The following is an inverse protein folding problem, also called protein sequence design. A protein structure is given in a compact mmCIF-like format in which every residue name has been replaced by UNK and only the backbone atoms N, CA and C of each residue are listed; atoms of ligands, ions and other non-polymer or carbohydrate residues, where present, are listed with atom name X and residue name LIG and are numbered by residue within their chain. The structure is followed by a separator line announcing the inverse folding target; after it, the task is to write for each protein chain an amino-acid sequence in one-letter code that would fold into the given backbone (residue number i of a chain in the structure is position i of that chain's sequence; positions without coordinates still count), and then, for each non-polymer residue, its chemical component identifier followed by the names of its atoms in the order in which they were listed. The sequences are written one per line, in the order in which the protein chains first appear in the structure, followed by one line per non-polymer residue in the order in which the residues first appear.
data_IF_340882247704
#
_entry.id   IF_340882247704
#
_cell.length_a   1.000
_cell.length_b   1.000
_cell.length_c   1.000
_cell.angle_alpha   90.00
_cell.angle_beta   90.00
_cell.angle_gamma   90.00
#
_symmetry.space_group_name_H-M   'P 1'
#
loop_
_entity.id
_entity.type
_entity.pdbx_description
1 polymer ?
#
# COMPACT_ATOMS: atom_id res chain seq x y z
N UNK A 1 84.83 21.87 -1.59
CA UNK A 1 83.76 21.23 -2.45
C UNK A 1 82.21 20.71 -1.74
N UNK A 2 81.47 21.79 -1.56
CA UNK A 2 80.35 21.69 -1.18
C UNK A 2 79.21 21.13 -1.46
N UNK A 3 78.66 19.97 -1.44
CA UNK A 3 77.26 18.81 -2.36
C UNK A 3 76.23 19.60 -1.99
N UNK A 4 75.36 20.13 -3.13
CA UNK A 4 74.19 21.03 -2.46
C UNK A 4 73.44 19.67 -3.12
N UNK A 5 72.47 18.56 -2.27
CA UNK A 5 71.88 17.45 -2.58
C UNK A 5 69.97 18.70 -2.74
N UNK A 6 69.66 18.25 -4.05
CA UNK A 6 68.49 18.88 -4.67
C UNK A 6 67.14 17.78 -4.30
N UNK A 7 66.46 17.97 -3.07
CA UNK A 7 65.27 17.46 -2.84
C UNK A 7 63.99 17.44 -3.70
N UNK A 8 63.91 16.61 -4.71
CA UNK A 8 62.87 16.86 -5.42
C UNK A 8 61.33 16.28 -5.20
N UNK A 9 60.45 17.40 -4.66
CA UNK A 9 59.41 17.31 -3.37
C UNK A 9 58.37 16.97 -5.36
N UNK A 10 57.94 15.39 -5.99
CA UNK A 10 56.68 15.36 -6.28
C UNK A 10 55.66 15.57 -5.44
N UNK A 11 54.67 16.73 -5.88
CA UNK A 11 53.54 16.07 -5.14
C UNK A 11 52.60 15.58 -6.64
N UNK A 12 52.28 14.43 -5.37
CA UNK A 12 51.06 13.99 -6.34
C UNK A 12 49.74 14.74 -6.04
N UNK A 13 49.33 15.16 -6.98
CA UNK A 13 48.15 15.86 -6.99
C UNK A 13 46.99 14.69 -7.40
N UNK A 14 46.32 14.22 -6.15
CA UNK A 14 45.17 13.29 -6.14
C UNK A 14 43.98 13.92 -6.89
N UNK A 15 43.89 13.72 -8.36
CA UNK A 15 42.42 14.29 -8.98
C UNK A 15 40.94 14.20 -8.48
N UNK A 16 40.88 14.38 -7.22
CA UNK A 16 39.40 13.60 -6.90
C UNK A 16 37.96 13.86 -8.19
N UNK A 17 37.96 13.02 -9.05
CA UNK A 17 37.02 12.80 -9.93
C UNK A 17 35.59 12.57 -9.21
N UNK A 18 34.64 13.58 -9.21
CA UNK A 18 33.14 13.27 -8.67
C UNK A 18 32.80 12.61 -9.75
N UNK A 19 32.20 11.49 -8.63
CA UNK A 19 31.10 10.21 -9.03
C UNK A 19 30.18 10.75 -10.26
N UNK A 20 30.19 9.86 -11.24
CA UNK A 20 28.79 10.50 -12.28
C UNK A 20 27.41 10.13 -11.49
N UNK A 21 26.73 10.09 -12.03
CA UNK A 21 25.52 10.19 -11.84
C UNK A 21 24.64 8.70 -11.73
N UNK A 22 25.29 8.04 -13.09
CA UNK A 22 25.57 6.40 -13.21
C UNK A 22 26.49 5.90 -12.47
N UNK A 23 27.69 6.25 -12.12
CA UNK A 23 28.33 5.82 -10.79
C UNK A 23 27.92 5.59 -9.39
N UNK A 24 26.98 6.59 -8.98
CA UNK A 24 26.30 6.58 -7.64
C UNK A 24 25.42 5.76 -8.37
N UNK A 25 24.34 5.77 -8.95
CA UNK A 25 23.17 4.89 -9.01
C UNK A 25 23.73 3.71 -9.11
N UNK A 26 24.99 3.12 -9.88
CA UNK A 26 25.29 1.99 -9.96
C UNK A 26 25.85 1.65 -8.36
N UNK A 27 26.44 2.09 -7.61
CA UNK A 27 26.73 1.87 -6.17
C UNK A 27 25.72 1.65 -5.35
N UNK A 28 24.31 2.65 -5.60
CA UNK A 28 23.03 1.98 -4.69
C UNK A 28 22.80 0.79 -5.16
N UNK A 29 22.34 0.36 -6.38
CA UNK A 29 21.92 -1.26 -6.91
C UNK A 29 22.78 -2.12 -6.43
N UNK A 30 24.25 -2.00 -6.11
CA UNK A 30 25.38 -2.97 -5.71
C UNK A 30 25.21 -3.12 -4.27
N UNK A 31 24.91 -1.82 -4.00
CA UNK A 31 25.12 -1.62 -2.13
C UNK A 31 23.73 -2.61 -1.65
N UNK A 32 22.21 -2.41 -2.71
CA UNK A 32 21.06 -2.96 -2.06
C UNK A 32 21.19 -4.48 -2.37
N UNK A 33 22.13 -5.44 -3.49
CA UNK A 33 21.85 -6.45 -4.06
C UNK A 33 22.65 -7.50 -3.44
N UNK A 34 23.96 -6.75 -2.84
CA UNK A 34 25.30 -7.19 -2.17
C UNK A 34 25.24 -7.90 -0.74
N UNK A 35 24.41 -6.45 -0.34
CA UNK A 35 24.35 -6.04 1.40
C UNK A 35 22.70 -5.64 2.04
N UNK A 36 21.49 -5.65 1.13
CA UNK A 36 20.69 -5.32 1.68
C UNK A 36 19.81 -6.04 3.02
N UNK A 37 18.91 -5.23 3.32
CA UNK A 37 18.36 -5.35 4.58
C UNK A 37 17.37 -5.38 4.60
N UNK A 38 15.79 -5.17 3.57
CA UNK A 38 15.05 -4.90 3.29
C UNK A 38 14.25 -6.60 3.20
N UNK A 39 15.10 -7.60 3.33
CA UNK A 39 14.87 -8.98 2.96
C UNK A 39 13.92 -9.52 4.65
N UNK A 40 15.63 -9.36 5.66
CA UNK A 40 15.42 -9.85 6.95
C UNK A 40 14.34 -8.92 7.65
N UNK A 41 14.12 -7.82 7.43
CA UNK A 41 13.42 -6.79 8.23
C UNK A 41 11.65 -7.60 8.03
N UNK A 42 11.54 -7.73 6.14
CA UNK A 42 10.31 -8.10 6.11
C UNK A 42 10.28 -9.57 6.83
N UNK A 43 11.31 -10.13 6.47
CA UNK A 43 11.08 -11.61 7.32
C UNK A 43 10.47 -11.35 8.90
N UNK A 44 11.23 -10.37 9.90
CA UNK A 44 10.58 -10.38 10.85
C UNK A 44 9.00 -9.84 11.04
N UNK A 45 9.02 -8.63 10.71
CA UNK A 45 7.25 -7.77 9.91
C UNK A 45 6.51 -9.14 9.83
N UNK A 46 6.39 -10.16 8.74
CA UNK A 46 5.70 -11.25 8.47
C UNK A 46 5.49 -12.01 9.62
N UNK A 47 7.09 -13.47 9.76
CA UNK A 47 7.21 -14.32 10.18
C UNK A 47 7.29 -14.38 11.84
N UNK A 48 7.76 -12.90 12.47
CA UNK A 48 7.58 -13.16 14.15
C UNK A 48 6.39 -11.96 14.54
N UNK A 49 5.90 -11.27 13.92
CA UNK A 49 4.92 -10.59 13.64
C UNK A 49 3.02 -10.85 13.19
N UNK A 50 3.76 -11.10 11.95
CA UNK A 50 2.15 -11.44 10.74
C UNK A 50 1.18 -10.18 10.65
N UNK A 51 0.01 -10.86 10.67
CA UNK A 51 -0.86 -9.68 10.44
C UNK A 51 -1.24 -8.53 11.20
N UNK A 52 -1.19 -7.52 11.17
CA UNK A 52 -0.91 -6.22 11.91
C UNK A 52 -2.00 -5.22 11.40
N UNK A 53 -2.83 -5.57 11.31
CA UNK A 53 -4.38 -4.52 11.12
C UNK A 53 -4.05 -3.09 12.20
N UNK A 54 -4.38 -2.03 12.01
CA UNK A 54 -3.87 -0.80 12.86
C UNK A 54 -5.26 -1.15 14.07
N UNK A 55 -4.84 -0.22 15.39
CA UNK A 55 -5.40 -0.68 16.37
C UNK A 55 -5.19 -2.01 17.30
N UNK A 56 -4.32 -3.32 16.56
CA UNK A 56 -4.00 -4.78 17.48
C UNK A 56 -2.76 -4.27 17.65
N UNK A 57 -2.39 -5.64 18.69
CA UNK A 57 -1.13 -5.78 19.39
C UNK A 57 0.07 -6.03 18.09
N UNK A 58 -0.51 -6.67 17.29
CA UNK A 58 0.74 -7.13 16.25
C UNK A 58 1.07 -5.61 15.91
N UNK A 59 -0.15 -4.46 15.13
CA UNK A 59 0.19 -3.20 14.86
C UNK A 59 1.44 -2.43 15.68
N UNK A 60 1.33 -2.52 17.20
CA UNK A 60 1.94 -2.21 18.12
C UNK A 60 3.67 -2.96 17.97
N UNK A 61 3.11 -4.24 17.87
CA UNK A 61 4.75 -4.70 17.73
C UNK A 61 5.94 -4.09 16.73
N UNK A 62 5.18 -3.94 15.51
CA UNK A 62 5.36 -3.09 14.31
C UNK A 62 6.15 -2.33 14.46
N UNK A 63 4.81 -0.90 14.93
CA UNK A 63 5.71 0.03 15.96
C UNK A 63 7.15 -0.05 16.02
N UNK A 64 6.90 -1.04 17.40
CA UNK A 64 8.74 -0.64 18.23
C UNK A 64 9.39 -1.39 17.15
N UNK A 65 9.00 -2.77 16.84
CA UNK A 65 9.90 -3.16 16.03
C UNK A 65 10.90 -2.33 15.08
N UNK A 66 9.85 -1.59 13.95
CA UNK A 66 10.29 -0.76 13.35
C UNK A 66 10.83 0.75 13.37
N UNK A 67 10.33 1.15 14.70
CA UNK A 67 11.58 2.23 15.70
C UNK A 67 12.83 1.73 15.88
N UNK A 68 12.60 0.37 16.58
CA UNK A 68 14.08 0.12 16.66
C UNK A 68 14.87 -0.33 15.71
N UNK A 69 14.69 -0.78 14.74
CA UNK A 69 15.29 -1.15 13.51
C UNK A 69 16.25 0.38 12.65
N UNK A 70 15.40 1.31 12.60
CA UNK A 70 15.84 2.91 12.40
C UNK A 70 16.57 3.60 13.26
N UNK A 71 16.45 3.16 14.01
CA UNK A 71 17.44 4.08 15.76
C UNK A 71 18.50 2.97 15.56
N UNK A 72 18.62 1.55 15.18
CA UNK A 72 20.10 1.20 14.95
C UNK A 72 20.91 1.66 13.90
N UNK A 73 19.61 2.40 13.00
CA UNK A 73 20.71 3.17 11.22
C UNK A 73 21.68 4.16 11.88
N UNK A 74 21.43 4.65 13.24
CA UNK A 74 21.86 6.07 13.63
C UNK A 74 21.79 7.12 12.72
N UNK A 75 20.27 7.51 12.62
CA UNK A 75 19.57 8.38 11.97
C UNK A 75 19.73 9.50 12.83
N UNK A 76 19.78 10.91 12.20
CA UNK A 76 20.16 12.36 12.91
C UNK A 76 17.96 12.38 13.87
N UNK A 77 17.12 11.96 13.43
CA UNK A 77 16.09 11.57 14.66
C UNK A 77 15.27 10.38 14.19
N UNK A 78 14.56 9.67 15.26
CA UNK A 78 13.83 8.54 15.14
C UNK A 78 12.48 9.17 16.34
N UNK A 79 11.17 8.84 15.57
CA UNK A 79 9.90 9.27 16.74
C UNK A 79 8.97 8.71 16.12
N UNK A 80 7.96 9.01 17.19
CA UNK A 80 7.13 8.07 17.00
C UNK A 80 5.42 9.27 16.58
N UNK A 81 4.96 9.81 15.97
CA UNK A 81 3.64 10.62 15.53
C UNK A 81 2.39 9.79 16.21
N UNK A 82 2.32 10.14 17.28
CA UNK A 82 0.79 9.71 17.70
C UNK A 82 -0.88 10.12 16.98
N UNK A 83 -1.40 8.66 16.55
CA UNK A 83 -2.56 8.80 15.92
C UNK A 83 -3.57 8.16 16.78
N UNK A 84 -4.68 8.90 16.25
CA UNK A 84 -6.25 7.72 16.86
C UNK A 84 -6.26 6.98 15.80
N UNK A 85 -6.38 5.33 15.98
CA UNK A 85 -7.15 4.61 14.89
C UNK A 85 -8.02 3.74 15.26
N UNK A 86 -8.91 3.29 14.29
CA UNK A 86 -10.36 2.45 14.60
C UNK A 86 -9.46 1.09 14.79
N UNK A 87 -10.48 0.62 15.69
CA UNK A 87 -9.59 -0.93 16.68
C UNK A 87 -11.40 -1.83 15.99
N UNK A 88 -10.98 -2.45 14.46
CA UNK A 88 -12.02 -3.33 14.14
C UNK A 88 -11.08 -4.88 14.09
N UNK A 89 -11.96 -5.61 15.02
CA UNK A 89 -11.51 -7.22 15.04
C UNK A 89 -12.56 -8.37 14.36
N UNK A 90 -11.71 -9.36 13.56
CA UNK A 90 -12.31 -9.96 13.05
C UNK A 90 -12.80 -11.35 13.65
N UNK A 91 -12.87 -11.48 14.79
CA UNK A 91 -13.11 -12.82 15.92
C UNK A 91 -13.11 -14.28 15.61
N UNK A 92 -13.95 -14.88 15.82
CA UNK A 92 -13.57 -16.57 15.42
C UNK A 92 -13.80 -16.58 13.58
N UNK A 93 -12.73 -17.84 13.42
CA UNK A 93 -12.88 -17.93 11.92
C UNK A 93 -14.22 -18.04 11.06
N UNK A 94 -14.50 -17.71 9.87
CA UNK A 94 -16.03 -17.28 9.78
C UNK A 94 -16.49 -18.69 8.65
N UNK A 95 -17.25 -18.91 8.95
CA UNK A 95 -18.16 -20.37 8.33
C UNK A 95 -19.05 -20.01 7.32
N UNK A 96 -19.43 -20.68 6.21
CA UNK A 96 -20.41 -20.66 5.15
C UNK A 96 -20.12 -21.97 4.04
N UNK A 97 -21.54 -21.85 3.97
CA UNK A 97 -21.67 -23.27 3.24
C UNK A 97 -23.35 -22.89 2.44
N UNK A 98 -23.85 -23.89 0.98
CA UNK A 98 -24.81 -23.51 0.60
C UNK A 98 -25.38 -25.39 0.16
N UNK A 99 -26.38 -25.77 -0.10
CA UNK A 99 -26.95 -27.01 -0.24
C UNK A 99 -27.15 -27.14 -1.68
N UNK A 100 -27.01 -28.28 -2.48
CA UNK A 100 -27.01 -28.48 -3.54
C UNK A 100 -28.22 -29.62 -3.90
N UNK A 101 -29.16 -30.07 -3.47
CA UNK A 101 -30.01 -31.44 -3.25
C UNK A 101 -29.96 -31.81 -1.57
N UNK A 102 -29.32 -32.84 -1.13
CA UNK A 102 -28.80 -33.61 -0.10
C UNK A 102 -26.97 -32.92 0.28
N UNK A 103 -26.71 -32.31 -0.35
CA UNK A 103 -25.07 -32.27 -0.10
C UNK A 103 -24.89 -30.31 -0.12
N UNK A 104 -24.10 -30.51 1.07
CA UNK A 104 -23.59 -29.69 1.64
C UNK A 104 -22.47 -29.07 0.90
N UNK A 105 -22.26 -27.84 0.62
CA UNK A 105 -21.30 -27.29 -0.31
C UNK A 105 -20.60 -25.92 0.69
N UNK A 106 -19.58 -26.37 1.83
CA UNK A 106 -18.58 -26.14 1.93
C UNK A 106 -18.03 -24.52 1.53
N UNK A 107 -17.62 -22.97 1.48
CA UNK A 107 -17.37 -22.29 1.23
C UNK A 107 -16.23 -21.47 1.56
N UNK A 108 -15.23 -21.27 1.17
CA UNK A 108 -14.45 -20.43 1.91
C UNK A 108 -14.71 -18.65 2.15
N UNK A 109 -14.87 -18.44 2.66
CA UNK A 109 -15.28 -16.93 3.21
C UNK A 109 -14.45 -15.76 4.13
N UNK A 110 -14.32 -14.76 3.94
CA UNK A 110 -14.03 -14.09 5.01
C UNK A 110 -14.75 -12.56 5.19
N UNK A 111 -14.79 -12.34 6.66
CA UNK A 111 -15.75 -10.96 6.79
C UNK A 111 -14.92 -9.82 5.96
N UNK A 112 -15.53 -8.61 5.44
CA UNK A 112 -14.71 -7.28 5.37
C UNK A 112 -14.71 -6.63 6.43
N UNK A 113 -13.72 -6.33 6.07
CA UNK A 113 -13.36 -4.86 7.27
C UNK A 113 -14.13 -3.73 7.33
N UNK A 114 -14.53 -3.66 8.60
CA UNK A 114 -15.77 -2.97 8.99
C UNK A 114 -17.21 -3.32 9.29
N UNK A 115 -17.07 -4.73 8.41
CA UNK A 115 -18.45 -5.34 8.56
C UNK A 115 -18.97 -5.23 9.92
N UNK A 116 -20.06 -6.12 10.30
CA UNK A 116 -20.88 -6.35 11.61
C UNK A 116 -20.62 -7.85 12.30
N UNK A 117 -21.25 -8.40 13.00
CA UNK A 117 -21.57 -9.93 12.96
C UNK A 117 -22.25 -10.70 12.23
N UNK A 118 -22.75 -11.49 12.53
CA UNK A 118 -24.04 -12.49 11.90
C UNK A 118 -24.74 -12.17 13.35
N UNK A 119 -26.01 -12.53 13.83
CA UNK A 119 -26.42 -13.47 14.69
C UNK A 119 -25.49 -14.27 15.12
N UNK A 120 -25.75 -15.02 16.43
CA UNK A 120 -25.03 -16.21 16.68
C UNK A 120 -25.09 -17.45 16.30
N UNK A 121 -26.43 -17.68 15.57
CA UNK A 121 -26.78 -18.78 15.16
C UNK A 121 -26.28 -18.90 13.11
N UNK A 122 -25.78 -17.76 13.07
CA UNK A 122 -25.45 -17.20 11.70
C UNK A 122 -26.77 -16.48 10.80
N UNK A 123 -26.67 -16.55 9.75
CA UNK A 123 -27.72 -16.21 8.40
C UNK A 123 -27.92 -17.28 7.82
N UNK A 124 -29.19 -17.92 7.82
CA UNK A 124 -29.54 -18.57 6.29
C UNK A 124 -30.32 -18.12 5.83
N UNK A 125 -30.56 -17.96 4.61
CA UNK A 125 -31.82 -17.13 3.39
C UNK A 125 -30.94 -17.58 1.88
N UNK A 126 -32.24 -17.39 1.16
CA UNK A 126 -31.77 -17.41 -0.09
C UNK A 126 -31.14 -16.37 -0.67
N UNK A 127 -30.18 -16.63 -1.81
CA UNK A 127 -29.07 -16.03 -2.85
C UNK A 127 -29.76 -15.00 -3.58
N UNK A 128 -29.89 -13.77 -3.70
CA UNK A 128 -29.71 -12.75 -5.15
C UNK A 128 -28.46 -12.68 -5.98
N UNK A 129 -27.91 -13.25 -6.61
CA UNK A 129 -26.53 -12.40 -7.71
C UNK A 129 -26.91 -11.87 -8.51
N UNK A 130 -26.18 -10.71 -8.37
CA UNK A 130 -25.63 -9.53 -8.95
C UNK A 130 -24.89 -9.00 -9.41
N UNK A 131 -24.73 -8.24 -10.55
CA UNK A 131 -23.34 -7.85 -11.30
C UNK A 131 -22.76 -6.57 -11.17
N UNK A 132 -23.97 -5.71 -10.65
CA UNK A 132 -23.86 -4.33 -10.40
C UNK A 132 -24.87 -3.46 -9.68
N UNK A 133 -24.56 -2.47 -9.24
CA UNK A 133 -25.69 -1.70 -8.28
C UNK A 133 -27.25 -1.42 -9.09
N UNK A 134 -26.75 -0.83 -10.69
CA UNK A 134 -27.98 -1.43 -11.19
C UNK A 134 -28.91 -2.20 -11.68
N UNK A 135 -27.99 -3.21 -11.67
CA UNK A 135 -28.87 -4.64 -11.16
C UNK A 135 -29.75 -4.69 -10.30
N UNK A 136 -29.01 -4.56 -9.34
CA UNK A 136 -29.71 -4.46 -7.93
C UNK A 136 -31.30 -3.64 -7.32
N UNK A 137 -30.62 -2.22 -8.09
CA UNK A 137 -31.88 -1.38 -8.40
C UNK A 137 -33.08 -1.53 -9.12
N UNK A 138 -32.66 -2.36 -9.89
CA UNK A 138 -33.60 -3.30 -11.05
C UNK A 138 -34.78 -4.58 -10.33
N UNK A 139 -34.05 -5.01 -9.58
CA UNK A 139 -34.92 -5.98 -9.12
C UNK A 139 -35.61 -5.37 -7.81
N UNK A 140 -35.32 -4.62 -7.30
CA UNK A 140 -35.78 -3.85 -6.00
C UNK A 140 -36.11 -4.58 -4.84
N UNK A 141 -37.43 -4.29 -3.85
CA UNK A 141 -37.22 -4.33 -2.63
C UNK A 141 -38.27 -5.95 -2.53
N UNK A 142 -38.97 -5.88 -3.39
CA UNK A 142 -39.64 -7.29 -3.54
C UNK A 142 -39.49 -8.53 -3.66
N UNK A 143 -38.02 -8.41 -4.78
CA UNK A 143 -37.02 -9.30 -5.13
C UNK A 143 -35.77 -9.72 -4.17
N UNK A 144 -35.70 -8.52 -3.26
CA UNK A 144 -33.75 -8.71 -2.39
C UNK A 144 -34.67 -8.89 -1.06
N UNK A 145 -35.92 -7.92 -0.42
CA UNK A 145 -36.33 -8.21 1.02
C UNK A 145 -35.89 -9.57 1.73
N UNK A 146 -35.10 -9.61 2.83
CA UNK A 146 -34.78 -11.04 3.31
C UNK A 146 -33.91 -12.03 2.76
N UNK A 147 -33.14 -11.58 1.90
CA UNK A 147 -32.36 -12.61 1.06
C UNK A 147 -31.09 -12.24 1.34
N UNK A 148 -30.17 -12.99 0.79
CA UNK A 148 -28.47 -12.39 1.03
C UNK A 148 -28.07 -11.91 -0.55
N UNK A 149 -27.15 -10.84 -0.58
CA UNK A 149 -27.40 -10.16 -2.09
C UNK A 149 -25.62 -10.81 -2.33
N UNK A 150 -25.56 -11.68 -3.56
CA UNK A 150 -24.37 -11.68 -4.12
C UNK A 150 -24.16 -11.05 -5.21
N UNK A 151 -22.94 -10.18 -5.01
CA UNK A 151 -22.28 -9.22 -5.74
C UNK A 151 -21.17 -9.83 -6.59
N UNK A 152 -21.19 -10.43 -7.94
CA UNK A 152 -20.42 -11.66 -8.61
C UNK A 152 -19.50 -10.97 -9.93
N UNK A 153 -19.44 -9.53 -10.12
CA UNK A 153 -18.24 -8.97 -10.72
C UNK A 153 -17.64 -9.56 -10.58
N UNK A 154 -16.19 -9.76 -11.41
CA UNK A 154 -15.10 -9.99 -11.64
C UNK A 154 -14.27 -9.14 -12.07
N UNK A 155 -13.34 -9.01 -11.80
CA UNK A 155 -11.67 -8.06 -12.43
C UNK A 155 -12.34 -8.18 -13.59
N UNK A 156 -11.80 -7.08 -14.65
CA UNK A 156 -11.35 -7.21 -15.71
C UNK A 156 -10.28 -7.66 -16.31
N UNK A 157 -10.54 -8.96 -16.81
CA UNK A 157 -9.20 -10.08 -17.42
C UNK A 157 -8.80 -9.54 -18.28
N UNK A 158 -9.32 -9.02 -19.41
CA UNK A 158 -8.80 -8.10 -20.73
C UNK A 158 -8.05 -6.89 -20.49
N UNK A 159 -8.20 -6.09 -18.69
CA UNK A 159 -7.23 -5.06 -18.50
C UNK A 159 -5.78 -5.46 -18.52
N UNK A 160 -4.51 -4.74 -19.40
CA UNK A 160 -3.03 -4.97 -18.54
C UNK A 160 -3.12 -4.45 -17.47
N UNK A 161 -3.10 -2.87 -17.20
CA UNK A 161 -3.49 -2.42 -16.01
C UNK A 161 -4.03 -3.06 -14.52
N UNK A 162 -3.50 -4.24 -13.50
CA UNK A 162 -4.72 -4.65 -12.80
C UNK A 162 -5.40 -3.90 -12.07
N UNK A 163 -4.57 -2.61 -12.06
CA UNK A 163 -5.56 -1.56 -11.08
C UNK A 163 -6.14 -1.09 -11.44
N UNK A 164 -6.48 -0.73 -13.19
CA UNK A 164 -7.86 -0.38 -12.94
C UNK A 164 -8.73 -1.71 -13.26
N UNK A 165 -8.45 -2.64 -13.46
CA UNK A 165 -9.59 -3.98 -13.24
C UNK A 165 -10.15 -4.45 -11.83
N UNK A 166 -8.92 -3.84 -11.00
CA UNK A 166 -9.37 -3.68 -9.49
C UNK A 166 -10.69 -2.23 -9.32
N UNK A 167 -10.08 -1.00 -9.93
CA UNK A 167 -10.82 -0.05 -9.68
C UNK A 167 -12.57 0.03 -10.46
N UNK A 168 -12.18 -0.90 -11.41
CA UNK A 168 -13.62 -1.63 -12.40
C UNK A 168 -14.72 -1.90 -11.48
N UNK A 169 -14.24 -2.85 -10.02
CA UNK A 169 -15.29 -3.75 -9.49
C UNK A 169 -15.04 -3.26 -8.03
N UNK A 170 -14.43 -3.15 -7.29
CA UNK A 170 -14.12 -2.55 -5.78
C UNK A 170 -15.07 -1.78 -5.34
N UNK A 171 -15.97 -0.94 -5.79
CA UNK A 171 -17.11 -0.47 -5.24
C UNK A 171 -18.30 -1.75 -4.65
N UNK A 172 -18.69 -2.98 -5.49
CA UNK A 172 -19.10 -3.94 -4.69
C UNK A 172 -18.79 -4.29 -3.62
N UNK A 173 -17.66 -4.03 -3.28
CA UNK A 173 -16.77 -4.43 -1.65
C UNK A 173 -17.44 -3.51 -0.95
N UNK A 174 -16.86 -2.04 -1.41
CA UNK A 174 -16.96 -1.15 -0.65
C UNK A 174 -18.01 -0.73 -0.28
N UNK A 175 -19.34 -0.54 -0.92
CA UNK A 175 -20.64 0.20 -0.54
C UNK A 175 -21.49 -0.69 -0.83
N UNK A 176 -21.59 -2.58 -1.78
CA UNK A 176 -22.20 -3.27 -1.59
C UNK A 176 -23.34 -3.46 -0.17
N UNK A 177 -22.88 -3.96 0.72
CA UNK A 177 -23.58 -3.86 2.02
C UNK A 177 -24.92 -2.59 2.55
N UNK A 178 -24.28 -1.45 2.29
CA UNK A 178 -24.92 -0.17 2.17
C UNK A 178 -25.94 0.28 0.87
N UNK A 179 -25.93 -0.52 -0.07
CA UNK A 179 -26.30 -0.45 -1.53
C UNK A 179 -27.73 -1.92 -0.90
N UNK A 180 -27.30 -2.64 -0.60
CA UNK A 180 -28.43 -3.96 -0.13
C UNK A 180 -29.09 -3.91 0.56
N UNK A 181 -28.60 -3.37 1.73
CA UNK A 181 -29.38 -2.68 2.95
C UNK A 181 -30.84 -1.79 2.42
N UNK A 182 -30.64 -0.80 1.61
CA UNK A 182 -31.95 0.11 0.96
C UNK A 182 -32.86 -0.89 0.30
N UNK A 183 -32.34 -2.22 0.24
CA UNK A 183 -33.64 -3.22 -0.50
C UNK A 183 -33.83 -3.76 0.66
N UNK A 184 -33.68 -4.08 1.94
CA UNK A 184 -34.14 -4.98 3.01
C UNK A 184 -33.39 -6.49 2.99
N UNK A 185 -32.15 -6.44 2.74
CA UNK A 185 -31.50 -7.44 2.18
C UNK A 185 -30.52 -7.99 4.02
N UNK A 186 -30.78 -9.29 3.65
CA UNK A 186 -30.34 -9.80 5.17
C UNK A 186 -28.69 -9.88 5.65
N UNK A 187 -27.91 -10.04 4.39
CA UNK A 187 -26.13 -10.02 4.25
C UNK A 187 -26.34 -9.77 2.80
N UNK A 188 -24.22 -9.50 2.78
CA UNK A 188 -24.10 -9.58 1.00
C UNK A 188 -22.72 -10.57 1.25
N UNK A 189 -22.46 -11.05 0.21
CA UNK A 189 -21.33 -11.93 -0.15
C UNK A 189 -20.92 -10.91 -1.10
N UNK A 190 -19.42 -11.10 -1.35
CA UNK A 190 -19.16 -10.24 -2.36
C UNK A 190 -17.94 -11.39 -3.05
N UNK A 191 -17.78 -11.27 -4.70
CA UNK A 191 -16.58 -12.22 -5.29
C UNK A 191 -15.75 -11.48 -5.00
N UNK A 192 -14.19 -12.00 -4.17
CA UNK A 192 -13.06 -11.49 -4.20
C UNK A 192 -12.51 -11.28 -5.31
N UNK A 193 -11.74 -10.40 -5.47
CA UNK A 193 -10.91 -8.92 -6.22
C UNK A 193 -9.52 -9.26 -6.77
N UNK A 194 -9.69 -10.68 -7.70
CA UNK A 194 -8.40 -10.95 -8.01
C UNK A 194 -8.51 -11.67 -9.30
N UNK A 195 -7.32 -11.96 -9.95
CA UNK A 195 -7.68 -12.41 -11.40
C UNK A 195 -7.21 -14.04 -11.49
N UNK A 196 -6.25 -14.71 -10.40
CA UNK A 196 -6.48 -16.35 -10.57
C UNK A 196 -7.94 -16.54 -9.91
N UNK A 197 -7.76 -17.45 -10.34
CA UNK A 197 -9.45 -18.55 -9.96
C UNK A 197 -8.18 -19.07 -8.47
N UNK A 198 -8.93 -19.05 -7.31
CA UNK A 198 -7.78 -20.01 -6.49
C UNK A 198 -9.20 -19.87 -5.31
N UNK A 199 -9.21 -20.31 -3.85
CA UNK A 199 -9.60 -20.77 -3.04
C UNK A 199 -9.61 -19.68 -1.59
N UNK A 200 -8.50 -18.60 -2.07
CA UNK A 200 -8.37 -17.61 -1.02
C UNK A 200 -9.43 -16.39 -0.96
N UNK A 201 -10.16 -16.28 0.00
CA UNK A 201 -11.58 -14.70 0.04
C UNK A 201 -10.29 -13.68 0.59
N UNK A 202 -10.33 -12.64 -0.51
CA UNK A 202 -9.92 -11.06 -0.52
C UNK A 202 -10.66 -10.32 0.38
N UNK A 203 -10.48 -10.03 1.62
CA UNK A 203 -10.73 -9.07 2.83
C UNK A 203 -10.76 -7.77 2.18
N UNK A 204 -10.90 -6.68 2.84
CA UNK A 204 -10.99 -5.07 2.50
C UNK A 204 -11.59 -4.17 2.87
N UNK A 205 -11.49 -3.28 3.07
CA UNK A 205 -12.40 -2.19 4.12
C UNK A 205 -13.85 -1.88 2.93
N UNK A 206 -14.74 -1.85 3.83
CA UNK A 206 -16.10 -1.85 3.51
C UNK A 206 -16.76 -0.20 4.29
N UNK A 207 -17.94 0.55 3.92
CA UNK A 207 -18.60 1.70 4.46
C UNK A 207 -19.77 1.22 4.39
N UNK A 208 -20.64 1.62 5.59
CA UNK A 208 -21.66 2.05 5.53
C UNK A 208 -22.89 3.11 5.33
N UNK A 209 -21.81 3.82 5.08
CA UNK A 209 -21.88 5.22 5.02
C UNK A 209 -22.85 5.93 6.24
N UNK A 210 -24.04 6.37 6.09
CA UNK A 210 -24.65 7.13 6.74
C UNK A 210 -25.99 5.96 7.45
N UNK A 211 -25.45 4.92 7.20
CA UNK A 211 -26.78 3.86 7.77
C UNK A 211 -26.68 3.99 9.21
N UNK A 212 -28.14 3.77 9.57
CA UNK A 212 -28.32 3.86 10.72
C UNK A 212 -27.75 2.38 11.67
N UNK A 213 -27.07 2.16 12.68
CA UNK A 213 -26.91 1.25 13.25
C UNK A 213 -27.64 -0.86 12.89
N UNK A 214 -28.43 -0.42 13.10
CA UNK A 214 -30.24 -1.04 13.15
C UNK A 214 -30.24 -1.12 11.78
N UNK A 215 -29.70 -0.67 10.48
CA UNK A 215 -29.72 -1.15 9.47
C UNK A 215 -28.68 -1.88 9.11
N UNK A 216 -27.81 -2.00 9.61
CA UNK A 216 -26.31 -2.24 8.83
C UNK A 216 -26.39 -4.42 8.72
N UNK A 217 -26.33 -4.80 7.87
CA UNK A 217 -26.02 -5.82 7.46
C UNK A 217 -24.71 -6.56 7.63
N UNK A 218 -24.49 -7.71 7.91
CA UNK A 218 -23.27 -8.66 7.54
C UNK A 218 -22.80 -8.82 6.62
N UNK A 219 -21.36 -8.37 5.85
CA UNK A 219 -20.81 -8.43 4.49
C UNK A 219 -19.35 -9.61 4.76
N UNK A 220 -19.31 -10.05 3.17
CA UNK A 220 -18.18 -10.68 3.49
C UNK A 220 -17.59 -11.58 1.76
N UNK A 221 -16.41 -11.32 1.69
CA UNK A 221 -16.04 -12.07 0.90
C UNK A 221 -16.16 -13.58 0.21
N UNK A 222 -16.24 -13.75 -0.97
CA UNK A 222 -16.26 -15.24 -1.18
C UNK A 222 -15.08 -15.78 -1.84
N UNK A 223 -13.92 -16.86 -1.74
CA UNK A 223 -12.93 -17.05 -2.61
C UNK A 223 -13.79 -17.19 -4.20
N UNK A 224 -13.45 -16.94 -5.64
CA UNK A 224 -12.72 -16.65 -6.73
C UNK A 224 -13.67 -18.44 -7.22
N UNK A 225 -13.11 -19.30 -6.64
CA UNK A 225 -13.67 -20.43 -7.13
C UNK A 225 -14.86 -21.22 -6.25
N UNK A 226 -15.12 -20.90 -5.29
CA UNK A 226 -16.35 -20.90 -4.47
C UNK A 226 -17.73 -20.00 -5.26
N UNK A 227 -17.11 -18.56 -5.63
CA UNK A 227 -18.20 -17.33 -5.90
C UNK A 227 -18.53 -18.28 -7.52
N UNK A 228 -17.47 -19.28 -8.23
CA UNK A 228 -18.14 -19.44 -9.41
C UNK A 228 -18.96 -20.71 -9.39
N UNK A 229 -18.63 -21.88 -8.24
CA UNK A 229 -19.54 -22.88 -7.60
C UNK A 229 -20.82 -22.28 -7.00
N UNK A 230 -20.92 -21.44 -6.53
CA UNK A 230 -22.42 -20.43 -6.20
C UNK A 230 -23.28 -20.17 -7.19
N UNK A 231 -22.21 -19.31 -7.86
CA UNK A 231 -23.00 -19.24 -9.23
C UNK A 231 -23.79 -19.99 -10.47
N UNK A 232 -22.81 -21.30 -10.46
CA UNK A 232 -23.57 -22.19 -11.70
C UNK A 232 -24.72 -23.01 -10.86
N UNK A 233 -24.51 -23.25 -9.41
CA UNK A 233 -25.43 -23.89 -8.73
C UNK A 233 -27.09 -22.54 -9.35
N UNK A 234 -26.70 -21.08 -8.38
CA UNK A 234 -28.13 -20.55 -8.85
C UNK A 234 -28.72 -20.37 -10.44
N UNK A 235 -27.81 -20.88 -11.37
CA UNK A 235 -28.21 -21.26 -12.98
C UNK A 235 -29.17 -22.25 -12.46
N UNK A 236 -29.19 -22.83 -11.93
CA UNK A 236 -30.34 -24.64 -11.84
C UNK A 236 -31.16 -24.48 -10.78
N UNK A 237 -30.96 -23.58 -10.25
CA UNK A 237 -31.93 -23.51 -8.31
C UNK A 237 -31.81 -22.40 -8.07
N UNK A 238 -32.73 -21.40 -7.98
CA UNK A 238 -33.03 -20.25 -8.30
C UNK A 238 -33.64 -19.84 -6.67
N UNK A 239 -33.93 -20.76 -6.02
CA UNK A 239 -33.90 -20.85 -4.75
C UNK A 239 -33.11 -21.40 -3.94
N UNK A 240 -32.13 -21.57 -4.22
CA UNK A 240 -30.31 -21.86 -3.50
C UNK A 240 -30.74 -21.03 -1.95
N UNK A 241 -30.18 -21.73 -0.61
CA UNK A 241 -29.97 -21.20 0.52
C UNK A 241 -28.59 -21.26 0.50
N UNK A 242 -28.09 -20.10 1.17
CA UNK A 242 -26.79 -20.39 1.78
C UNK A 242 -26.75 -19.26 3.40
N UNK A 243 -25.58 -20.39 3.82
CA UNK A 243 -25.67 -20.06 5.38
C UNK A 243 -24.48 -19.42 5.93
N UNK A 244 -24.34 -18.03 6.48
CA UNK A 244 -23.02 -17.92 6.67
C UNK A 244 -22.62 -17.22 8.40
N UNK A 245 -21.83 -17.35 8.84
CA UNK A 245 -21.23 -16.77 10.50
C UNK A 245 -19.87 -16.04 9.92
N UNK A 246 -20.45 -14.69 10.74
CA UNK A 246 -18.84 -14.06 11.37
C UNK A 246 -19.49 -13.09 12.79
N UNK A 247 -18.12 -13.02 13.71
CA UNK A 247 -17.96 -12.51 14.91
C UNK A 247 -17.43 -11.34 14.60
N UNK A 248 -16.97 -10.60 13.67
CA UNK A 248 -16.16 -9.04 14.05
C UNK A 248 -17.11 -8.08 14.52
N UNK A 249 -16.21 -7.41 15.31
CA UNK A 249 -16.84 -6.24 16.14
C UNK A 249 -15.70 -4.78 15.81
N UNK A 250 -16.77 -3.82 15.38
CA UNK A 250 -15.96 -2.81 15.86
C UNK A 250 -16.09 -2.15 17.19
N UNK A 251 -14.65 -1.75 18.09
CA UNK A 251 -14.40 -1.40 19.01
C UNK A 251 -14.05 -0.07 19.29
N UNK A 252 -13.65 0.41 20.39
CA UNK A 252 -13.37 2.11 20.30
C UNK A 252 -11.90 2.01 19.80
N UNK A 253 -11.83 3.25 19.38
CA UNK A 253 -10.90 4.03 18.78
C UNK A 253 -9.55 4.04 19.85
N UNK A 254 -8.29 3.44 19.18
CA UNK A 254 -7.24 3.65 20.33
C UNK A 254 -6.00 4.15 19.97
N UNK A 255 -5.18 4.65 20.62
CA UNK A 255 -3.92 5.56 19.83
C UNK A 255 -3.04 4.39 19.38
N UNK A 256 -2.27 4.90 18.66
CA UNK A 256 -1.68 4.10 17.30
C UNK A 256 -0.47 5.24 17.14
N UNK A 257 0.51 4.87 15.93
CA UNK A 257 1.56 5.88 15.87
C UNK A 257 2.26 5.76 14.28
N UNK A 258 2.43 6.77 13.37
CA UNK A 258 3.50 6.74 12.60
C UNK A 258 4.39 6.44 13.02
N UNK A 259 5.77 5.79 12.44
CA UNK A 259 7.44 5.79 12.37
C UNK A 259 8.41 6.34 11.68
N UNK A 260 8.94 7.54 11.96
CA UNK A 260 9.29 8.54 11.66
C UNK A 260 10.84 8.21 11.67
N UNK A 261 11.71 8.11 10.51
CA UNK A 261 13.09 8.28 10.37
C UNK A 261 13.55 9.63 9.71
N UNK A 262 14.77 10.43 9.83
CA UNK A 262 15.16 11.84 8.84
C UNK A 262 16.65 11.59 9.33
N UNK A 263 17.13 11.63 8.25
CA UNK A 263 18.41 12.04 8.14
C UNK A 263 18.96 13.46 7.77
N UNK A 264 18.75 14.61 8.74
CA UNK A 264 18.97 15.91 8.03
C UNK A 264 19.71 16.62 6.80
N UNK A 265 19.21 17.36 6.30
CA UNK A 265 19.95 17.92 5.02
C UNK A 265 20.98 18.69 4.65
N UNK A 266 22.49 18.97 4.40
CA UNK A 266 23.33 19.50 5.00
C UNK A 266 23.51 20.89 4.46
N UNK A 267 22.48 21.32 3.41
CA UNK A 267 22.58 23.04 2.68
C UNK A 267 20.88 22.91 3.07
N UNK A 268 19.64 22.23 2.67
CA UNK A 268 18.49 23.03 2.86
C UNK A 268 17.50 21.62 3.81
N UNK A 269 18.25 22.02 5.19
CA UNK A 269 17.88 21.37 5.97
C UNK A 269 16.12 21.37 6.15
N UNK A 270 15.28 22.40 5.41
CA UNK A 270 14.04 22.82 5.96
C UNK A 270 13.08 22.20 5.14
N UNK A 271 14.02 21.27 3.23
CA UNK A 271 13.57 21.15 2.53
C UNK A 271 13.65 19.71 2.44
N UNK A 272 11.95 19.15 2.54
CA UNK A 272 12.00 17.62 2.83
C UNK A 272 11.74 16.76 2.01
N UNK A 273 12.51 15.37 1.43
CA UNK A 273 12.24 14.54 0.37
C UNK A 273 11.68 13.18 1.48
N UNK A 274 9.84 12.67 0.76
CA UNK A 274 9.85 11.96 1.84
C UNK A 274 9.96 10.66 1.30
N UNK A 275 9.90 9.57 1.88
CA UNK A 275 9.79 7.61 1.38
C UNK A 275 8.43 7.10 2.00
N UNK A 276 7.81 6.76 1.49
CA UNK A 276 6.78 5.74 3.13
C UNK A 276 5.93 4.20 2.16
N UNK A 277 5.70 4.31 3.07
CA UNK A 277 4.57 2.89 3.19
C UNK A 277 3.52 2.67 4.37
N UNK A 278 2.53 2.17 4.59
CA UNK A 278 1.90 1.96 5.21
C UNK A 278 2.57 0.33 6.09
N UNK A 279 2.20 0.58 7.55
CA UNK A 279 2.70 -0.24 8.47
C UNK A 279 2.07 -1.47 8.78
N UNK A 280 0.42 -0.88 9.08
CA UNK A 280 -0.43 -1.53 9.19
C UNK A 280 -0.96 -2.32 8.11
N UNK A 281 -1.45 -3.98 8.28
CA UNK A 281 -2.06 -4.74 7.03
C UNK A 281 -3.61 -5.55 7.33
N UNK A 282 -3.82 -6.37 6.52
CA UNK A 282 -5.06 -6.65 6.64
C UNK A 282 -4.51 -7.99 7.74
N UNK A 283 -5.66 -8.59 8.41
CA UNK A 283 -5.23 -10.00 9.56
C UNK A 283 -5.20 -11.11 9.32
N UNK A 284 -5.41 -11.72 7.82
CA UNK A 284 -5.58 -12.67 7.43
C UNK A 284 -4.49 -13.55 6.63
N UNK A 285 -3.61 -12.66 6.59
CA UNK A 285 -2.40 -12.92 5.81
C UNK A 285 -1.03 -12.78 6.50
N UNK A 286 0.03 -12.59 6.21
CA UNK A 286 1.19 -11.29 6.56
C UNK A 286 1.51 -10.16 6.38
N UNK A 287 0.97 -10.00 5.43
CA UNK A 287 0.67 -8.37 4.93
C UNK A 287 2.59 -8.31 4.16
N UNK A 288 3.02 -9.27 3.81
CA UNK A 288 3.79 -9.50 3.30
C UNK A 288 4.31 -8.50 1.91
N UNK A 289 3.54 -8.37 0.93
CA UNK A 289 2.97 -7.57 -0.11
C UNK A 289 2.63 -6.05 0.46
N UNK A 290 1.81 -6.01 0.93
CA UNK A 290 0.88 -5.26 1.52
C UNK A 290 0.68 -5.09 3.06
N UNK A 291 1.16 -4.02 3.38
CA UNK A 291 2.60 -2.91 2.82
C UNK A 291 3.78 -3.19 3.65
N UNK A 292 4.37 -4.36 3.80
CA UNK A 292 5.36 -5.33 4.44
C UNK A 292 6.76 -4.23 3.48
N UNK A 293 6.46 -4.69 2.20
CA UNK A 293 7.29 -4.93 1.19
C UNK A 293 7.62 -3.24 0.62
N UNK A 294 6.98 -2.14 0.96
CA UNK A 294 7.14 -0.68 0.96
C UNK A 294 7.62 -0.24 1.92
N UNK A 295 7.46 -0.76 3.21
CA UNK A 295 7.53 -0.56 4.41
C UNK A 295 9.24 -0.08 4.68
N UNK A 296 9.75 -1.89 4.07
CA UNK A 296 11.27 -2.43 4.77
C UNK A 296 11.96 -1.72 2.88
N UNK A 297 11.58 -1.39 1.90
CA UNK A 297 11.89 -0.59 0.79
C UNK A 297 12.38 0.77 1.06
N UNK A 298 11.23 1.12 1.68
CA UNK A 298 11.56 2.86 2.14
C UNK A 298 12.16 2.58 3.86
N UNK A 299 12.27 1.88 4.49
CA UNK A 299 13.44 1.96 5.68
C UNK A 299 15.02 2.19 4.91
N UNK A 300 15.03 0.89 3.83
CA UNK A 300 16.45 0.81 3.37
C UNK A 300 16.78 2.08 2.54
N UNK A 301 16.06 3.03 1.66
CA UNK A 301 16.24 4.16 1.10
C UNK A 301 17.53 4.95 2.27
N UNK A 302 17.46 5.13 3.27
CA UNK A 302 17.76 5.82 4.06
C UNK A 302 19.10 4.98 4.56
N UNK A 303 19.56 3.31 4.56
CA UNK A 303 20.34 2.97 4.93
C UNK A 303 21.20 2.61 3.68
N UNK A 304 20.75 2.58 2.41
CA UNK A 304 21.31 2.78 1.66
C UNK A 304 22.40 4.18 1.07
N UNK A 305 21.14 5.14 1.68
CA UNK A 305 21.95 6.43 1.19
C UNK A 305 23.75 6.44 2.34
N UNK A 306 23.21 6.07 3.47
CA UNK A 306 24.49 6.51 4.10
C UNK A 306 25.39 5.42 3.74
N UNK A 307 25.12 4.32 3.56
CA UNK A 307 26.32 2.97 3.00
C UNK A 307 26.80 3.62 1.86
N UNK A 308 26.11 3.97 0.89
CA UNK A 308 26.66 5.17 -0.36
C UNK A 308 27.16 6.02 -0.34
N UNK A 309 27.64 6.10 0.92
CA UNK A 309 28.29 7.71 1.32
C UNK A 309 27.57 8.96 0.42
N UNK A 310 26.61 8.92 0.47
CA UNK A 310 25.40 9.81 -0.50
C UNK A 310 25.38 10.78 0.89
N UNK A 311 25.64 12.09 1.21
CA UNK A 311 25.39 12.77 2.05
C UNK A 311 24.19 14.01 1.33
N UNK A 312 23.30 13.73 2.24
CA UNK A 312 21.69 14.25 1.06
C UNK A 312 21.99 16.24 1.46
N UNK A 313 21.88 16.79 0.56
CA UNK A 313 21.60 18.08 1.02
C UNK A 313 20.70 18.62 1.47
N UNK A 314 19.04 18.00 1.43
CA UNK A 314 17.59 18.19 1.80
C UNK A 314 17.68 16.97 2.83
N UNK A 315 16.65 17.31 3.67
CA UNK A 315 16.03 16.39 4.64
C UNK A 315 15.41 15.55 4.10
N UNK A 316 15.98 13.91 4.45
CA UNK A 316 15.40 12.69 3.90
C UNK A 316 14.64 11.56 5.23
N UNK A 317 13.16 12.18 4.94
CA UNK A 317 12.30 11.60 5.63
C UNK A 317 11.67 10.18 5.61
N UNK A 318 11.98 9.11 6.70
CA UNK A 318 10.98 7.88 5.61
C UNK A 318 9.84 8.24 7.13
N UNK A 319 8.72 7.85 6.22
CA UNK A 319 7.57 7.45 7.20
C UNK A 319 6.81 6.53 7.12
N UNK A 320 6.34 5.60 7.92
CA UNK A 320 5.67 4.51 8.06
C UNK A 320 4.36 4.53 8.14
N UNK A 321 3.80 4.60 7.61
CA UNK A 321 1.83 5.20 7.92
C UNK A 321 1.27 4.32 8.72
N UNK A 322 0.24 4.61 9.64
CA UNK A 322 -0.16 3.73 10.36
C UNK A 322 -1.98 4.13 10.28
N UNK A 323 -3.04 2.71 9.67
CA UNK A 323 -4.15 3.07 9.22
C UNK A 323 -4.29 3.65 7.79
N UNK A 324 -3.36 2.82 6.81
CA UNK A 324 -4.29 2.91 5.53
C UNK A 324 -5.00 2.48 4.75
N UNK A 325 -5.15 0.89 5.80
CA UNK A 325 -5.78 -0.43 5.27
C UNK A 325 -7.51 0.39 5.22
N UNK A 326 -7.87 0.57 6.87
CA UNK A 326 -9.02 0.63 6.88
C UNK A 326 -9.27 2.66 7.77
N UNK A 327 -9.18 3.46 7.12
CA UNK A 327 -8.99 4.69 7.53
C UNK A 327 -8.08 5.58 6.73
N UNK A 328 -6.76 5.40 6.89
CA UNK A 328 -5.86 7.37 5.85
C UNK A 328 -5.78 8.04 7.10
N UNK A 329 -5.68 7.65 8.23
CA UNK A 329 -5.56 8.76 9.52
C UNK A 329 -4.17 8.97 9.42
N UNK A 330 -3.23 8.14 9.56
CA UNK A 330 -2.18 8.16 9.76
C UNK A 330 -1.36 9.44 8.64
N UNK A 331 -1.44 9.06 7.56
CA UNK A 331 -1.18 10.06 6.03
C UNK A 331 -2.01 11.78 6.35
N UNK A 332 -3.06 11.25 6.69
CA UNK A 332 -4.09 12.99 7.49
C UNK A 332 -3.25 13.47 8.57
N UNK A 333 -3.07 12.63 9.32
CA UNK A 333 -2.37 13.04 10.58
C UNK A 333 -0.92 13.52 10.15
N UNK A 334 -0.20 13.03 9.65
CA UNK A 334 1.19 13.54 9.32
C UNK A 334 1.15 14.75 8.07
N UNK A 335 0.02 14.98 7.45
CA UNK A 335 -0.07 15.96 6.70
C UNK A 335 -0.32 17.13 7.33
N UNK A 336 -1.28 17.06 8.16
CA UNK A 336 -1.94 18.11 9.32
C UNK A 336 -0.60 18.41 9.94
N UNK A 337 0.30 18.08 10.37
CA UNK A 337 1.11 18.27 11.32
C UNK A 337 2.27 18.73 10.32
N UNK A 338 2.74 18.44 9.61
CA UNK A 338 3.68 19.05 8.27
C UNK A 338 2.61 20.74 8.00
N UNK A 339 2.02 20.73 8.13
CA UNK A 339 1.38 22.05 7.24
C UNK A 339 1.21 22.86 8.88
N UNK A 340 0.59 22.11 10.15
CA UNK A 340 1.41 22.93 11.01
C UNK A 340 2.21 23.59 11.48
N UNK A 341 3.48 22.68 10.75
CA UNK A 341 4.99 23.23 11.56
C UNK A 341 5.16 24.21 10.14
N UNK A 342 4.51 24.17 9.16
CA UNK A 342 5.10 24.96 8.09
C UNK A 342 6.30 24.15 7.35
N UNK A 343 6.12 22.78 7.56
CA UNK A 343 7.11 22.05 6.47
C UNK A 343 7.29 21.87 5.08
N UNK A 344 8.35 21.81 4.48
CA UNK A 344 8.21 22.43 2.94
C UNK A 344 8.78 20.84 2.47
N UNK A 345 7.41 19.83 2.03
CA UNK A 345 7.78 18.91 1.42
C UNK A 345 7.95 18.85 -0.36
N UNK A 346 9.03 18.74 -0.38
CA UNK A 346 9.26 19.15 -1.96
C UNK A 346 8.76 17.81 -3.19
N UNK A 347 9.10 17.14 -1.99
CA UNK A 347 9.14 15.43 -2.99
C UNK A 347 8.63 14.46 -2.33
N UNK A 348 7.15 13.41 -2.10
CA UNK A 348 7.01 12.52 -1.59
C UNK A 348 6.69 10.85 -2.22
N UNK A 349 7.56 10.04 -2.05
CA UNK A 349 7.53 8.50 -2.87
C UNK A 349 6.76 7.34 -1.68
N UNK A 350 5.68 7.17 -2.55
CA UNK A 350 4.89 5.89 -1.91
C UNK A 350 5.70 4.48 -2.28
N UNK A 351 6.05 3.28 -1.78
CA UNK A 351 5.88 2.13 -2.37
C UNK A 351 4.86 1.56 -1.55
N UNK A 352 3.64 0.95 -2.03
CA UNK A 352 2.67 0.14 -1.93
C UNK A 352 1.97 -0.43 -3.33
N UNK A 353 2.22 -0.98 -3.58
CA UNK A 353 2.09 -2.16 -4.56
C UNK A 353 2.54 -3.68 -5.03
N UNK A 354 3.17 -3.52 -3.80
CA UNK A 354 4.20 -4.79 -3.56
C UNK A 354 5.35 -5.40 -3.81
N UNK A 355 6.00 -5.94 -3.03
CA UNK A 355 7.66 -6.17 -3.29
C UNK A 355 7.91 -6.80 -4.39
N UNK A 356 7.41 -6.91 -5.63
CA UNK A 356 7.48 -7.25 -6.62
C UNK A 356 8.69 -6.41 -7.95
N UNK A 357 9.04 -7.17 -8.72
CA UNK A 357 10.21 -6.47 -10.20
C UNK A 357 9.72 -4.95 -10.13
N UNK A 358 10.21 -4.23 -10.23
CA UNK A 358 10.78 -2.83 -10.01
C UNK A 358 10.30 -2.39 -11.68
N UNK A 359 9.42 -1.49 -12.24
CA UNK A 359 9.31 -1.10 -13.33
C UNK A 359 9.36 0.13 -13.63
N UNK A 360 9.36 1.27 -12.49
CA UNK A 360 9.59 2.59 -12.92
C UNK A 360 8.66 3.35 -11.59
N UNK A 361 8.19 4.65 -12.23
CA UNK A 361 7.42 5.37 -11.23
C UNK A 361 6.11 5.87 -11.74
N UNK A 362 4.99 6.23 -10.67
CA UNK A 362 3.81 7.65 -11.51
C UNK A 362 3.88 8.72 -11.17
N UNK A 363 4.07 9.51 -11.44
CA UNK A 363 4.07 11.16 -11.21
C UNK A 363 2.78 11.94 -11.15
N UNK A 364 2.37 12.47 -9.74
CA UNK A 364 1.68 13.17 -10.03
C UNK A 364 2.45 15.18 -9.43
N UNK A 365 2.66 15.60 -10.51
CA UNK A 365 3.15 16.79 -10.68
C UNK A 365 2.92 18.20 -12.28
N UNK A 366 3.32 19.01 -12.03
CA UNK A 366 3.24 20.02 -13.25
C UNK A 366 4.17 19.34 -14.31
N UNK A 367 3.89 19.81 -15.32
CA UNK A 367 4.73 19.82 -16.54
C UNK A 367 6.17 19.81 -16.42
N UNK A 368 6.70 21.10 -15.79
CA UNK A 368 7.64 21.25 -15.72
C UNK A 368 9.01 20.08 -14.94
N UNK A 369 8.05 20.14 -14.17
CA UNK A 369 8.48 18.85 -13.09
C UNK A 369 9.11 17.65 -14.05
N UNK A 370 7.84 17.05 -14.13
CA UNK A 370 7.61 15.98 -14.98
C UNK A 370 9.07 15.93 -15.98
N UNK A 371 9.13 16.93 -16.95
CA UNK A 371 9.59 16.98 -18.09
C UNK A 371 11.34 16.50 -17.29
N UNK A 372 11.67 17.44 -16.30
CA UNK A 372 12.68 17.50 -15.26
C UNK A 372 13.29 15.90 -15.06
N UNK A 373 11.96 14.97 -14.36
CA UNK A 373 11.95 13.56 -13.96
C UNK A 373 12.22 12.49 -15.50
N UNK A 374 11.50 12.87 -16.41
CA UNK A 374 11.80 12.28 -17.41
C UNK A 374 13.18 12.13 -18.41
N UNK A 375 13.92 13.22 -17.95
CA UNK A 375 14.80 13.35 -18.62
C UNK A 375 16.12 12.53 -18.05
N UNK A 376 16.38 11.67 -16.62
CA UNK A 376 16.49 11.31 -16.00
C UNK A 376 16.30 9.94 -16.29
N UNK A 377 15.50 9.11 -16.99
CA UNK A 377 14.45 8.04 -17.64
C UNK A 377 16.29 7.61 -17.49
N UNK A 378 17.26 7.73 -18.72
CA UNK A 378 18.14 7.15 -19.31
C UNK A 378 18.79 6.53 -18.23
N UNK A 379 18.86 7.09 -16.66
CA UNK A 379 20.01 6.66 -16.18
C UNK A 379 19.54 5.39 -15.80
N UNK A 380 18.26 5.05 -15.33
CA UNK A 380 17.08 3.70 -15.13
C UNK A 380 17.38 2.81 -16.45
N UNK A 381 17.43 2.96 -17.34
CA UNK A 381 17.82 1.81 -18.57
C UNK A 381 18.34 0.52 -18.28
N UNK A 382 19.88 0.45 -17.73
CA UNK A 382 20.64 -0.25 -17.29
C UNK A 382 20.12 -1.52 -16.14
N UNK A 383 18.91 -1.02 -15.29
CA UNK A 383 18.31 -1.77 -14.67
C UNK A 383 16.43 -2.13 -14.63
N UNK A 384 15.91 -1.69 -16.18
CA UNK A 384 15.26 -2.36 -16.62
C UNK A 384 13.86 -1.56 -16.21
N UNK A 385 14.21 -0.66 -15.45
CA UNK A 385 13.02 0.62 -14.97
C UNK A 385 12.89 1.65 -16.55
N UNK A 386 11.91 1.61 -16.57
CA UNK A 386 11.18 1.95 -17.79
C UNK A 386 9.59 3.16 -17.88
N UNK A 387 9.29 2.92 -16.80
CA UNK A 387 7.67 3.27 -16.51
C UNK A 387 8.06 4.57 -16.20
N UNK A 388 7.71 5.62 -16.76
CA UNK A 388 7.77 7.08 -16.22
C UNK A 388 6.78 7.90 -16.47
N UNK A 389 5.42 7.65 -16.00
CA UNK A 389 4.14 8.37 -16.42
C UNK A 389 3.51 9.50 -15.70
N UNK A 390 2.77 10.02 -15.82
CA UNK A 390 1.99 10.98 -15.25
C UNK A 390 0.93 10.09 -14.73
N UNK A 391 0.53 10.25 -13.26
CA UNK A 391 -0.79 9.37 -12.53
C UNK A 391 -0.44 9.55 -11.04
N UNK A 392 -1.96 8.49 -10.17
CA UNK A 392 -1.38 8.95 -8.86
C UNK A 392 -0.06 8.21 -8.24
N UNK A 393 0.42 8.24 -6.71
CA UNK A 393 0.85 8.52 -6.34
C UNK A 393 0.82 7.39 -5.38
N UNK A 394 0.30 7.61 -4.19
CA UNK A 394 -0.26 6.64 -2.83
C UNK A 394 -1.42 7.68 -2.46
N UNK A 395 -1.82 6.50 -1.31
CA UNK A 395 -3.03 6.74 -0.44
C UNK A 395 -2.22 7.98 0.95
N UNK A 396 -1.37 7.27 1.41
CA UNK A 396 -0.99 7.85 2.70
C UNK A 396 0.05 9.46 2.18
N UNK A 397 1.00 9.76 1.10
CA UNK A 397 1.47 11.38 0.75
C UNK A 397 0.22 11.83 0.04
N UNK A 398 -0.46 11.31 -0.63
CA UNK A 398 -1.42 11.99 -1.24
C UNK A 398 -2.23 13.45 -0.21
N UNK A 399 -2.57 13.18 0.60
CA UNK A 399 -2.67 14.71 1.26
C UNK A 399 -1.50 15.85 1.94
N UNK A 400 -0.77 15.46 1.08
CA UNK A 400 0.97 16.79 1.26
C UNK A 400 0.87 17.40 -0.44
N UNK A 401 0.01 17.17 -0.90
CA UNK A 401 -0.05 17.37 -2.59
C UNK A 401 -0.09 18.96 -2.26
N UNK A 402 0.65 19.50 -2.99
CA UNK A 402 0.66 21.10 -3.18
C UNK A 402 1.03 21.50 -4.90
N UNK A 403 0.70 22.76 -5.43
CA UNK A 403 0.46 22.99 -6.67
C UNK A 403 2.15 22.78 -6.92
N UNK A 404 3.28 22.84 -6.09
CA UNK A 404 4.66 22.83 -6.52
C UNK A 404 5.30 21.98 -6.06
N UNK A 405 4.71 21.07 -5.51
CA UNK A 405 5.87 19.65 -4.99
C UNK A 405 5.37 18.39 -5.83
N UNK A 406 6.32 17.25 -5.68
CA UNK A 406 6.20 15.80 -6.86
C UNK A 406 6.03 14.75 -5.32
N UNK A 407 4.46 14.58 -5.59
CA UNK A 407 3.85 13.26 -5.36
C UNK A 407 4.49 11.88 -6.46
N UNK A 408 4.86 10.67 -6.06
CA UNK A 408 5.55 10.05 -6.75
C UNK A 408 4.72 8.61 -6.14
N UNK A 409 4.76 7.34 -6.58
CA UNK A 409 4.04 5.98 -6.35
C UNK A 409 5.47 4.87 -7.57
N UNK A 410 6.08 4.33 -5.83
CA UNK A 410 6.90 3.06 -7.42
C UNK A 410 6.16 2.48 -8.25
N UNK A 411 5.84 1.58 -8.99
CA UNK A 411 5.05 0.91 -9.78
C UNK A 411 5.93 0.01 -10.24
N UNK A 412 5.58 -1.07 -9.53
CA UNK A 412 6.37 -2.82 -9.93
C UNK A 412 5.76 -3.54 -10.67
N UNK A 413 5.96 -4.72 -10.85
CA UNK A 413 5.00 -5.21 -12.20
C UNK A 413 3.91 -5.80 -11.23
N UNK A 414 2.50 -5.64 -11.52
CA UNK A 414 1.35 -5.39 -11.21
C UNK A 414 0.61 -7.11 -10.98
N UNK A 415 1.10 -7.61 -11.99
CA UNK A 415 -0.02 -9.00 -13.20
C UNK A 415 0.10 -9.78 -11.42
N UNK A 416 0.64 -9.83 -10.35
CA UNK A 416 0.82 -10.95 -9.73
C UNK A 416 -0.04 -10.21 -8.26
N UNK A 417 -0.21 -9.24 -8.51
CA UNK A 417 -0.48 -8.23 -7.14
C UNK A 417 -1.68 -8.77 -6.53
N UNK A 418 -2.57 -8.64 -7.10
CA UNK A 418 -4.20 -9.03 -6.71
C UNK A 418 -3.94 -10.26 -6.36
N UNK A 419 -3.30 -11.31 -7.13
CA UNK A 419 -3.02 -13.01 -6.52
C UNK A 419 -3.10 -12.42 -4.60
N UNK A 420 -2.42 -11.62 -4.00
CA UNK A 420 -1.96 -12.02 -2.99
C UNK A 420 -3.01 -10.85 -1.94
N UNK A 421 -3.21 -9.51 -2.95
CA UNK A 421 -3.31 -8.57 -1.96
C UNK A 421 -4.45 -8.74 -1.25
N UNK A 422 -4.81 -8.29 -0.05
CA UNK A 422 -5.70 -8.47 1.08
C UNK A 422 -6.05 -10.26 1.67
N UNK A 423 -5.78 -10.84 1.16
CA UNK A 423 -5.60 -12.31 1.14
C UNK A 423 -4.56 -13.07 2.17
N UNK A 424 -5.08 -14.28 2.83
CA UNK A 424 -4.44 -14.90 3.95
C UNK A 424 -2.61 -15.79 3.46
N UNK A 425 -2.94 -15.58 1.72
CA UNK A 425 -1.74 -16.20 1.00
C UNK A 425 -0.42 -14.96 0.91
N UNK A 426 -1.30 -13.88 1.26
CA UNK A 426 0.18 -12.80 1.53
C UNK A 426 1.02 -12.71 2.68
N UNK A 427 2.33 -13.93 2.38
CA UNK A 427 2.90 -14.32 3.24
C UNK A 427 4.59 -13.56 3.13
N UNK A 428 5.09 -13.91 3.65
CA UNK A 428 7.08 -14.12 3.03
C UNK A 428 7.60 -14.99 2.06
N UNK A 429 6.70 -15.91 1.87
CA UNK A 429 7.18 -17.05 1.23
C UNK A 429 6.54 -16.41 -0.46
N UNK A 430 6.21 -15.67 -0.19
CA UNK A 430 5.62 -14.45 -1.68
C UNK A 430 6.19 -14.03 -2.33
N UNK A 431 7.24 -13.03 -1.64
CA UNK A 431 8.49 -11.99 -1.71
C UNK A 431 9.31 -12.65 -2.16
N UNK A 432 10.12 -11.90 -3.21
CA UNK A 432 11.15 -12.33 -4.06
C UNK A 432 12.12 -11.66 -3.03
N UNK A 433 13.26 -12.01 -2.66
CA UNK A 433 14.73 -11.08 -2.11
C UNK A 433 14.64 -10.24 -2.89
N UNK A 434 15.28 -10.78 -4.18
CA UNK A 434 16.22 -9.86 -5.31
C UNK A 434 14.95 -8.69 -5.92
N UNK A 435 14.18 -8.80 -6.47
CA UNK A 435 12.77 -7.89 -6.70
C UNK A 435 12.51 -6.91 -5.04
N UNK A 436 12.42 -7.56 -4.22
CA UNK A 436 12.31 -6.30 -3.28
C UNK A 436 13.80 -5.69 -2.64
N UNK A 437 14.99 -5.84 -2.87
CA UNK A 437 16.08 -5.37 -3.04
C UNK A 437 15.66 -4.25 -4.00
N UNK A 438 15.76 -4.39 -5.62
CA UNK A 438 15.83 -3.87 -6.49
C UNK A 438 14.87 -2.87 -6.53
N UNK A 439 13.69 -2.88 -5.75
CA UNK A 439 12.47 -1.97 -5.43
C UNK A 439 13.21 -0.57 -4.81
N UNK A 440 13.86 -1.38 -3.44
CA UNK A 440 14.78 -0.11 -2.82
C UNK A 440 15.80 0.87 -3.34
N UNK A 441 16.28 -0.24 -4.29
CA UNK A 441 17.40 0.42 -5.35
C UNK A 441 17.00 1.19 -6.43
N UNK A 442 15.91 1.43 -6.38
CA UNK A 442 15.17 2.02 -7.66
C UNK A 442 14.39 3.13 -6.46
N UNK A 443 13.82 3.16 -5.89
CA UNK A 443 13.49 4.43 -4.62
C UNK A 443 14.54 5.13 -4.56
N UNK A 444 15.76 4.51 -3.62
CA UNK A 444 16.64 5.26 -3.53
C UNK A 444 17.77 6.59 -4.78
N UNK A 445 17.64 5.65 -5.91
CA UNK A 445 18.77 6.34 -7.05
C UNK A 445 17.52 7.39 -7.24
N UNK A 446 16.36 7.58 -7.80
CA UNK A 446 15.18 8.82 -7.27
C UNK A 446 15.40 9.70 -6.64
N UNK A 447 15.33 8.90 -5.66
CA UNK A 447 15.58 10.41 -4.25
C UNK A 447 17.31 10.93 -4.31
N UNK A 448 17.58 10.23 -4.53
CA UNK A 448 19.30 10.76 -4.69
C UNK A 448 19.11 12.26 -5.87
N UNK A 449 18.55 11.37 -7.41
CA UNK A 449 18.46 12.33 -8.19
C UNK A 449 17.65 13.68 -8.11
N UNK A 450 16.65 13.65 -6.66
CA UNK A 450 15.45 14.63 -6.57
C UNK A 450 16.68 15.43 -5.42
N UNK A 451 17.29 14.84 -4.56
CA UNK A 451 18.11 15.65 -3.46
C UNK A 451 19.35 16.50 -4.31
N UNK A 452 19.89 15.76 -5.24
CA UNK A 452 20.48 16.78 -6.28
C UNK A 452 20.67 17.75 -6.76
N UNK A 453 19.34 17.52 -7.64
CA UNK A 453 19.00 18.62 -8.80
C UNK A 453 17.69 19.45 -8.45
N UNK A 454 17.11 19.11 -7.22
CA UNK A 454 16.09 19.84 -6.87
C UNK A 454 14.90 19.38 -7.32
N UNK A 455 13.85 20.40 -7.56
CA UNK A 455 12.48 20.17 -8.04
C UNK A 455 12.48 21.92 -8.37
N UNK A 456 12.03 21.95 -10.14
CA UNK A 456 11.70 23.15 -10.37
C UNK A 456 10.14 23.60 -9.36
N UNK A 457 10.89 25.14 -8.89
CA UNK A 457 9.46 25.73 -8.15
C UNK A 457 9.45 26.97 -9.75
N UNK A 458 8.20 27.00 -10.20
CA UNK A 458 7.09 27.82 -10.92
C UNK A 458 7.15 29.38 -10.00
N UNK A 459 8.46 30.37 -10.63
CA UNK A 459 7.96 31.60 -10.28
C UNK A 459 6.65 31.96 -11.51
N UNK A 460 5.68 32.00 -10.47
CA UNK A 460 4.87 33.16 -11.48
C UNK A 460 5.55 34.75 -11.51
N UNK A 461 5.84 34.44 -12.97
CA UNK A 461 6.22 35.50 -13.66
C UNK A 461 4.24 36.45 -13.28
N UNK A 462 4.35 37.15 -12.21
CA UNK A 462 3.35 38.01 -12.51
C UNK A 462 3.41 38.71 -14.23
N UNK A 463 2.43 38.93 -14.81
CA UNK A 463 1.75 39.43 -16.23
C UNK A 463 2.13 41.07 -15.66
N UNK A 464 3.10 41.58 -16.48
CA UNK A 464 3.58 43.10 -17.25
C UNK A 464 2.06 43.34 -16.90
N UNK A 465 1.92 44.37 -16.41
CA UNK A 465 0.48 45.18 -16.60
C UNK A 465 0.74 46.18 -17.43
N UNK A 466 0.57 45.88 -18.80
CA UNK A 466 0.07 46.76 -19.99
C UNK A 466 -0.72 48.49 -19.46
#
# INVERSE_FOLDING_TARGET
MKLFTLLLLTSFTVVLHAQTDEEKIRTIYTQSLTNGQSYQWLDHLSNAIGGRLSGSENAEKAVQYTKAELEKLGLDKVWLQPVMVPKWVRGEKEEAYFQIGSDIVNVNICALGGSIATPNLGIEAQVVEVQNFEELESLGADNIKGKIVFFNRPMQADLIQTFNAYGGCVNQRYSGAMEAAKYGAVGVIVRSMNLREDDFPHTGSMSYGDLPNHQRIPSAAISTNDANKLSKALKTNKNLQFYFKQSCEQLEDVQSYNVIGEITGSQFPNEYILVGGHLDSWDLGDGSHDDGAGVVQSMDVLRLLKESNIKPKRSIRVVLFMNEENGLRGGNKYAQVAKQNNEKHIFALESDSGGFTPRGFSFDCDQANYNQILSWQYLFKPYLIHYFEKGGSGADVGPLKTETNVLAGLRPDSQRYFDYHHAENDTFDAVNKRELELGAATMTSLVYLIDTYGIKTIKEEKPLKK
#
